data_IF_437591771865
#
_entry.id   IF_437591771865
#
_cell.length_a   1.000
_cell.length_b   1.000
_cell.length_c   1.000
_cell.angle_alpha   90.00
_cell.angle_beta   90.00
_cell.angle_gamma   90.00
#
_symmetry.space_group_name_H-M   'P 1'
#
loop_
_entity.id
_entity.type
_entity.pdbx_description
1 polymer ?
#
# COMPACT_ATOMS: atom_id res chain seq x y z
N UNK A 1 15.96 7.38 16.98
CA UNK A 1 15.02 8.10 16.45
C UNK A 1 15.07 9.06 15.84
N UNK A 2 14.54 9.89 14.62
CA UNK A 2 13.96 11.22 14.72
C UNK A 2 13.48 11.77 15.59
N UNK A 3 14.21 13.12 15.92
CA UNK A 3 13.11 13.65 16.81
C UNK A 3 13.09 14.91 16.26
N UNK A 4 13.91 15.57 15.15
CA UNK A 4 13.36 17.03 14.32
C UNK A 4 14.24 17.24 13.07
N UNK A 5 13.87 17.65 12.16
CA UNK A 5 14.44 17.35 10.89
C UNK A 5 14.19 19.42 10.31
N UNK A 6 15.42 19.69 10.40
CA UNK A 6 15.70 21.02 10.00
C UNK A 6 16.26 21.15 8.28
N UNK A 7 16.61 22.51 8.22
CA UNK A 7 16.90 22.92 6.10
C UNK A 7 18.03 21.69 6.16
N UNK A 8 19.10 21.44 6.49
CA UNK A 8 20.30 20.57 6.57
C UNK A 8 20.96 19.63 7.52
N UNK A 9 19.63 19.21 8.02
CA UNK A 9 20.35 18.68 9.43
C UNK A 9 18.69 17.57 10.03
N UNK A 10 19.22 16.20 10.32
CA UNK A 10 18.14 15.65 11.07
C UNK A 10 18.69 15.72 12.75
N UNK A 11 18.41 15.55 13.80
CA UNK A 11 18.27 15.32 15.18
C UNK A 11 17.46 14.22 15.59
N UNK A 12 18.59 13.08 16.06
CA UNK A 12 18.20 11.95 16.66
C UNK A 12 18.54 11.66 17.83
N UNK A 13 18.28 10.55 18.73
CA UNK A 13 18.78 10.14 19.80
C UNK A 13 20.01 9.69 19.67
N UNK A 14 20.78 9.75 18.83
CA UNK A 14 21.99 8.92 18.62
C UNK A 14 22.75 10.74 18.17
N UNK A 15 22.34 11.65 17.84
CA UNK A 15 23.31 12.92 18.03
C UNK A 15 22.27 13.45 16.43
N UNK A 16 23.32 14.66 16.13
CA UNK A 16 22.74 15.91 15.33
C UNK A 16 23.38 15.26 13.53
N UNK A 17 22.72 14.54 12.38
CA UNK A 17 23.47 14.69 11.74
C UNK A 17 23.80 15.42 10.33
N UNK A 18 24.34 16.12 9.71
CA UNK A 18 23.89 16.91 8.08
C UNK A 18 23.77 16.11 6.94
N UNK A 19 22.99 16.59 6.27
CA UNK A 19 22.80 16.22 4.70
C UNK A 19 22.94 17.01 3.48
N UNK A 20 23.60 16.36 2.29
CA UNK A 20 23.11 17.46 1.38
C UNK A 20 22.10 16.49 0.79
N UNK A 21 21.62 15.55 0.98
CA UNK A 21 20.12 14.95 0.58
C UNK A 21 19.38 14.26 1.94
N UNK A 22 18.04 14.63 1.48
CA UNK A 22 17.23 13.78 2.57
C UNK A 22 16.04 13.12 2.04
N UNK A 23 16.25 11.83 2.04
CA UNK A 23 15.37 10.65 1.69
C UNK A 23 14.10 10.42 2.72
N UNK A 24 13.49 10.77 2.76
CA UNK A 24 11.71 9.96 3.24
C UNK A 24 11.50 8.56 2.72
N UNK A 25 12.04 7.61 3.33
CA UNK A 25 11.72 5.86 3.00
C UNK A 25 11.43 5.61 4.42
N UNK A 26 10.53 5.97 5.02
CA UNK A 26 10.06 5.61 6.59
C UNK A 26 8.61 5.15 6.21
N UNK A 27 7.89 5.12 5.23
CA UNK A 27 6.70 4.81 4.60
C UNK A 27 5.55 5.30 5.01
N UNK A 28 4.38 5.19 5.18
CA UNK A 28 3.06 5.98 5.33
C UNK A 28 2.85 6.86 6.94
N UNK A 29 3.54 6.67 7.52
CA UNK A 29 3.51 7.28 8.79
C UNK A 29 4.55 8.45 8.92
N UNK A 30 5.68 8.63 7.72
CA UNK A 30 6.43 9.12 7.38
C UNK A 30 6.95 10.90 8.15
N UNK A 31 7.52 10.88 8.63
CA UNK A 31 8.12 11.83 9.58
C UNK A 31 8.80 12.80 8.58
N UNK A 32 9.32 12.64 7.62
CA UNK A 32 9.90 13.38 6.53
C UNK A 32 8.81 14.43 5.86
N UNK A 33 7.30 13.39 5.46
CA UNK A 33 6.72 13.91 4.55
C UNK A 33 6.00 14.83 5.92
N UNK A 34 5.68 15.06 7.20
CA UNK A 34 5.12 15.59 7.85
C UNK A 34 6.39 17.03 8.09
N UNK A 35 7.31 17.06 7.83
CA UNK A 35 7.97 18.02 7.91
C UNK A 35 7.81 19.16 6.52
N UNK A 36 7.41 18.14 5.38
CA UNK A 36 7.24 18.50 4.23
C UNK A 36 6.03 19.30 4.51
N UNK A 37 4.76 19.42 5.36
CA UNK A 37 3.70 19.11 5.65
C UNK A 37 2.83 18.84 4.43
N UNK A 38 2.82 17.93 4.33
CA UNK A 38 2.02 17.40 3.13
C UNK A 38 1.13 16.45 4.13
N UNK A 39 0.17 16.85 4.29
CA UNK A 39 -0.95 15.76 4.87
C UNK A 39 -1.19 14.26 3.93
N UNK A 40 -1.59 13.38 5.04
CA UNK A 40 -2.46 12.57 4.67
C UNK A 40 -4.13 11.83 4.59
N UNK A 41 -4.06 12.00 3.46
CA UNK A 41 -5.88 11.77 3.42
C UNK A 41 -6.71 11.04 3.14
N UNK A 42 -5.17 9.71 2.43
CA UNK A 42 -5.94 8.89 1.80
C UNK A 42 -4.93 7.85 2.10
N UNK A 43 -6.04 6.82 2.83
CA UNK A 43 -4.56 5.75 3.53
C UNK A 43 -5.79 4.13 3.46
N UNK A 44 -5.27 3.50 2.96
CA UNK A 44 -5.21 1.82 3.34
C UNK A 44 -5.10 1.53 4.64
N UNK A 45 -5.43 0.33 4.80
CA UNK A 45 -5.20 -0.75 6.16
C UNK A 45 -5.16 -2.13 5.63
N UNK A 46 -4.17 -2.61 6.14
CA UNK A 46 -3.51 -4.26 5.86
C UNK A 46 -3.70 -4.77 7.24
N UNK A 47 -4.75 -5.76 7.08
CA UNK A 47 -4.55 -6.78 8.78
C UNK A 47 -3.79 -7.80 8.03
N UNK A 48 -2.97 -8.76 8.82
CA UNK A 48 -2.75 -10.44 8.94
C UNK A 48 -2.58 -10.86 9.85
N UNK A 49 -2.66 -12.27 9.61
CA UNK A 49 -2.04 -13.12 10.34
C UNK A 49 -0.62 -14.18 9.63
N UNK A 50 0.25 -14.25 10.42
CA UNK A 50 1.25 -15.11 10.22
C UNK A 50 0.96 -16.70 10.83
N UNK A 51 0.39 -17.57 9.78
CA UNK A 51 0.34 -19.04 10.11
C UNK A 51 0.71 -19.60 9.29
N UNK A 52 1.67 -20.25 10.52
CA UNK A 52 2.42 -21.68 10.51
C UNK A 52 1.74 -22.96 9.33
N UNK A 53 2.34 -23.42 8.33
CA UNK A 53 2.03 -24.28 7.66
C UNK A 53 2.20 -24.71 6.51
N UNK A 54 1.89 -25.33 5.50
CA UNK A 54 2.14 -25.59 3.98
C UNK A 54 0.75 -25.20 3.26
N UNK A 55 1.31 -24.09 2.81
CA UNK A 55 0.28 -23.25 1.34
C UNK A 55 0.70 -23.27 0.05
N UNK A 56 -0.19 -24.31 -0.24
CA UNK A 56 -0.14 -24.26 -1.91
C UNK A 56 -0.08 -23.65 -3.31
N UNK A 57 -0.73 -22.60 -2.81
CA UNK A 57 -1.39 -21.69 -3.83
C UNK A 57 -1.77 -20.22 -3.00
N UNK A 58 -0.83 -19.22 -3.83
CA UNK A 58 -1.36 -17.88 -3.75
C UNK A 58 -2.87 -17.51 -4.15
N UNK A 59 -3.93 -16.92 -3.16
CA UNK A 59 -5.07 -17.12 -2.84
C UNK A 59 -5.43 -15.45 -2.83
N UNK A 60 -6.26 -14.50 -4.17
CA UNK A 60 -7.05 -13.70 -3.05
C UNK A 60 -8.17 -13.80 -3.76
N UNK A 61 -8.96 -13.82 -2.55
CA UNK A 61 -10.19 -13.52 -2.77
C UNK A 61 -11.29 -12.21 -2.69
N UNK A 62 -12.20 -12.12 -3.62
CA UNK A 62 -12.65 -10.81 -3.80
C UNK A 62 -14.67 -11.63 -3.09
N UNK A 63 -14.81 -10.46 -1.92
CA UNK A 63 -16.33 -11.00 -1.35
C UNK A 63 -16.65 -9.78 -0.34
N UNK A 64 -17.73 -9.11 -1.35
CA UNK A 64 -18.07 -7.98 -1.05
C UNK A 64 -18.81 -7.91 0.37
N UNK A 65 -19.67 -8.95 1.10
CA UNK A 65 -19.92 -9.15 2.13
C UNK A 65 -19.21 -9.25 3.22
N UNK A 66 -18.27 -10.03 2.88
CA UNK A 66 -16.98 -9.90 4.10
C UNK A 66 -16.02 -8.84 3.68
N UNK A 67 -15.39 -8.44 2.64
CA UNK A 67 -14.37 -7.16 2.95
C UNK A 67 -14.81 -6.37 2.28
N UNK A 68 -15.97 -5.86 2.11
CA UNK A 68 -16.57 -4.50 1.44
C UNK A 68 -15.59 -4.24 0.30
N UNK A 69 -15.20 -3.20 -0.05
CA UNK A 69 -14.33 -2.88 -1.02
C UNK A 69 -12.97 -3.16 -0.84
N UNK A 70 -12.76 -3.95 -0.23
CA UNK A 70 -11.19 -4.44 -0.03
C UNK A 70 -11.20 -6.05 -0.36
N UNK A 71 -10.58 -6.73 -0.58
CA UNK A 71 -10.08 -7.89 -0.68
C UNK A 71 -9.32 -9.09 0.52
N UNK A 72 -9.47 -10.33 0.86
CA UNK A 72 -8.59 -11.15 1.77
C UNK A 72 -7.52 -12.02 0.65
N UNK A 73 -6.67 -12.25 1.43
CA UNK A 73 -5.74 -12.98 0.85
C UNK A 73 -4.93 -14.23 1.43
N UNK A 74 -4.51 -15.23 0.90
CA UNK A 74 -3.62 -16.31 1.34
C UNK A 74 -2.19 -16.30 1.02
N UNK A 75 -1.40 -15.67 1.01
CA UNK A 75 0.16 -15.80 0.40
C UNK A 75 1.03 -16.56 1.13
N UNK A 76 1.58 -17.78 0.39
CA UNK A 76 2.03 -18.36 1.03
C UNK A 76 3.62 -18.45 0.62
N UNK A 77 4.77 -18.63 2.13
CA UNK A 77 6.31 -17.95 2.00
C UNK A 77 6.68 -19.42 2.98
N UNK A 78 7.57 -20.15 2.10
CA UNK A 78 8.36 -21.34 2.96
C UNK A 78 7.48 -21.96 3.70
N UNK A 79 7.51 -22.02 5.11
CA UNK A 79 6.32 -22.87 5.97
C UNK A 79 5.21 -22.40 6.97
N UNK A 80 5.11 -20.97 6.07
CA UNK A 80 3.87 -20.06 6.61
C UNK A 80 2.95 -19.94 5.46
N UNK A 81 1.70 -18.78 5.82
CA UNK A 81 1.07 -18.13 4.92
C UNK A 81 0.59 -16.33 5.42
N UNK A 82 1.13 -15.66 5.04
CA UNK A 82 0.48 -14.49 5.24
C UNK A 82 -1.30 -14.30 4.85
N UNK A 83 -2.21 -14.36 5.85
CA UNK A 83 -3.46 -14.61 5.75
C UNK A 83 -4.31 -13.58 6.21
N UNK A 84 -5.07 -12.42 5.41
CA UNK A 84 -4.68 -10.91 5.32
C UNK A 84 -6.13 -10.77 4.72
N UNK A 85 -6.83 -9.45 4.90
CA UNK A 85 -7.45 -9.09 4.56
C UNK A 85 -6.96 -7.24 4.84
N UNK A 86 -7.44 -6.47 3.03
CA UNK A 86 -7.18 -4.95 2.87
C UNK A 86 -8.12 -4.42 3.20
N UNK A 87 -8.77 -3.37 3.13
CA UNK A 87 -9.27 -2.34 2.92
C UNK A 87 -9.32 -0.75 3.06
N UNK A 88 -9.78 0.18 2.56
CA UNK A 88 -9.40 1.69 2.51
C UNK A 88 -9.90 2.33 3.67
N UNK A 89 -9.49 2.95 4.42
CA UNK A 89 -10.19 4.01 5.45
C UNK A 89 -10.75 5.14 4.52
N UNK A 90 -11.87 5.86 5.64
CA UNK A 90 -12.35 5.65 6.79
C UNK A 90 -13.45 4.37 6.16
N UNK A 91 -13.48 4.00 5.02
CA UNK A 91 -14.61 2.66 4.60
C UNK A 91 -14.80 1.89 5.80
N UNK A 92 -13.43 1.65 5.67
CA UNK A 92 -13.61 0.15 6.75
C UNK A 92 -12.70 0.27 8.18
N UNK A 93 -13.75 0.03 9.54
CA UNK A 93 -13.44 -0.13 10.29
C UNK A 93 -12.39 -1.33 10.92
N UNK A 94 -10.96 -0.78 11.36
CA UNK A 94 -10.28 -2.45 11.78
C UNK A 94 -10.65 -3.36 12.51
N UNK A 95 -11.53 -3.00 13.27
CA UNK A 95 -11.62 -3.56 14.22
C UNK A 95 -12.97 -4.74 13.65
N UNK A 96 -13.71 -4.29 12.92
CA UNK A 96 -14.69 -5.28 12.23
C UNK A 96 -14.28 -5.83 11.14
N UNK A 97 -12.82 -5.03 10.15
CA UNK A 97 -11.99 -5.99 9.30
C UNK A 97 -11.28 -7.21 10.06
N UNK A 98 -10.27 -7.14 11.20
CA UNK A 98 -10.42 -8.45 12.34
C UNK A 98 -11.15 -9.36 12.71
N UNK A 99 -12.44 -9.00 12.73
CA UNK A 99 -13.60 -9.56 13.20
C UNK A 99 -13.95 -10.57 11.86
N UNK A 100 -13.87 -10.32 10.71
CA UNK A 100 -14.50 -10.74 9.63
C UNK A 100 -12.83 -11.68 8.65
N UNK A 101 -11.93 -10.74 8.97
CA UNK A 101 -11.07 -11.93 8.60
C UNK A 101 -10.72 -12.85 9.48
N UNK A 102 -10.61 -13.52 10.83
CA UNK A 102 -10.99 -14.09 12.06
C UNK A 102 -12.39 -15.31 11.18
N UNK A 103 -13.68 -14.32 11.47
CA UNK A 103 -14.60 -15.36 11.12
C UNK A 103 -14.10 -16.24 9.36
N UNK A 104 -13.34 -15.63 8.90
CA UNK A 104 -13.17 -16.54 7.28
C UNK A 104 -11.94 -17.17 7.34
N UNK A 105 -11.02 -17.05 7.66
CA UNK A 105 -10.51 -17.44 8.54
C UNK A 105 -10.51 -19.43 9.06
N UNK A 106 -11.14 -18.87 9.82
CA UNK A 106 -11.82 -20.39 10.66
C UNK A 106 -12.64 -20.67 9.37
N UNK A 107 -13.71 -20.36 8.54
CA UNK A 107 -14.66 -20.97 7.70
C UNK A 107 -13.81 -21.55 6.32
N UNK A 108 -12.55 -21.17 6.47
CA UNK A 108 -11.63 -22.05 5.47
C UNK A 108 -10.50 -22.84 6.69
N UNK A 109 -10.99 -23.06 7.57
CA UNK A 109 -10.23 -24.38 8.46
C UNK A 109 -8.83 -23.50 8.77
N UNK A 110 -8.51 -22.38 8.80
CA UNK A 110 -7.25 -22.27 8.81
C UNK A 110 -7.17 -21.76 10.15
N UNK A 111 -5.72 -21.91 10.82
CA UNK A 111 -5.76 -22.38 12.43
C UNK A 111 -5.14 -20.73 12.88
N UNK A 112 -6.43 -19.60 13.09
CA UNK A 112 -5.28 -17.93 13.78
C UNK A 112 -6.14 -17.79 15.13
N UNK A 113 -6.27 -18.89 16.06
CA UNK A 113 -6.68 -18.93 17.03
C UNK A 113 -5.46 -18.74 17.49
N UNK A 114 -5.17 -17.70 18.46
CA UNK A 114 -3.69 -17.68 19.45
C UNK A 114 -2.78 -17.02 18.60
N UNK A 115 -2.80 -16.95 17.21
CA UNK A 115 -1.90 -15.94 16.78
C UNK A 115 -2.09 -14.51 16.42
N UNK A 116 -1.30 -13.77 17.16
CA UNK A 116 -1.32 -11.77 17.32
C UNK A 116 -1.24 -11.75 15.71
N UNK A 117 -2.29 -10.62 15.56
CA UNK A 117 -2.79 -9.82 14.28
C UNK A 117 -1.44 -8.94 14.12
N UNK A 118 -1.10 -9.04 13.02
CA UNK A 118 -0.28 -7.50 12.84
C UNK A 118 -1.36 -6.42 11.50
N UNK A 119 -0.78 -5.70 11.85
CA UNK A 119 -1.52 -4.57 11.05
C UNK A 119 -0.51 -3.18 10.54
N UNK A 120 -0.71 -3.06 9.06
CA UNK A 120 0.05 -1.55 8.56
C UNK A 120 -0.60 -0.94 7.75
N UNK A 121 -0.71 0.47 7.52
CA UNK A 121 -1.06 1.62 7.47
C UNK A 121 -0.15 1.27 5.57
N UNK A 122 -1.16 2.07 4.75
CA UNK A 122 -0.59 1.80 3.11
C UNK A 122 -1.10 2.94 2.75
N UNK A 123 -0.41 4.11 2.59
CA UNK A 123 -0.22 5.55 2.06
C UNK A 123 -0.76 5.44 0.41
N UNK A 124 -1.27 5.52 0.14
CA UNK A 124 -1.74 5.91 -1.17
C UNK A 124 -1.96 7.34 -1.80
N UNK A 125 -1.91 8.26 -1.03
CA UNK A 125 -2.28 9.85 -0.83
C UNK A 125 -1.04 10.42 -2.00
N UNK A 126 -0.75 10.09 -3.07
CA UNK A 126 0.29 10.52 -3.84
C UNK A 126 0.51 12.80 -3.58
N UNK A 127 1.49 13.32 -3.63
CA UNK A 127 1.43 14.58 -3.41
C UNK A 127 2.87 15.23 -4.10
N UNK A 128 3.80 14.23 -4.75
CA UNK A 128 4.91 14.72 -5.48
C UNK A 128 6.14 13.69 -4.60
N UNK A 129 7.37 13.35 -5.16
CA UNK A 129 8.22 12.78 -4.60
C UNK A 129 9.35 14.08 -4.41
N UNK A 130 9.85 14.86 -5.45
CA UNK A 130 11.04 15.72 -5.34
C UNK A 130 10.46 16.87 -4.34
N UNK A 131 11.37 17.81 -3.40
CA UNK A 131 10.92 19.06 -2.53
C UNK A 131 12.75 19.30 -2.54
N UNK A 132 13.11 19.87 -3.90
CA UNK A 132 14.52 20.59 -3.45
C UNK A 132 15.74 19.49 -3.34
N UNK A 133 16.06 19.65 -2.62
CA UNK A 133 16.95 18.51 -2.27
C UNK A 133 16.43 17.46 -0.75
N UNK A 134 15.42 17.38 -0.88
CA UNK A 134 14.37 16.37 -0.21
C UNK A 134 13.66 15.55 -0.72
N UNK A 135 13.12 14.50 -0.75
CA UNK A 135 12.59 13.18 -1.34
C UNK A 135 11.84 12.13 -0.88
N UNK A 136 11.08 11.82 -1.23
CA UNK A 136 9.77 10.75 -0.46
C UNK A 136 9.80 10.05 -1.42
N UNK A 137 9.96 8.57 -0.77
CA UNK A 137 9.95 7.44 -1.78
C UNK A 137 8.89 6.42 -1.42
N UNK A 138 8.47 5.55 -2.26
CA UNK A 138 7.28 4.35 -2.11
C UNK A 138 5.96 5.49 -1.12
N UNK A 139 5.54 4.58 0.36
CA UNK A 139 4.69 4.91 1.12
C UNK A 139 4.28 5.69 1.47
N UNK A 140 5.71 6.74 1.70
CA UNK A 140 6.10 7.89 2.12
C UNK A 140 6.04 9.08 1.23
N UNK A 141 5.84 9.02 -0.09
CA UNK A 141 5.55 9.78 -1.52
C UNK A 141 3.95 9.52 -1.45
N UNK A 142 3.67 8.20 -0.68
CA UNK A 142 2.12 8.25 -0.96
C UNK A 142 2.39 7.05 -2.98
N UNK A 143 2.58 6.52 -2.74
CA UNK A 143 2.82 6.11 -4.37
C UNK A 143 2.30 4.35 -3.84
N UNK A 144 2.01 3.89 -3.32
CA UNK A 144 0.96 2.29 -2.90
C UNK A 144 0.34 2.55 -3.55
N UNK A 145 -0.42 1.98 -3.92
CA UNK A 145 -1.22 1.60 -4.83
C UNK A 145 -2.84 1.21 -3.91
N UNK A 146 -3.75 2.58 -3.59
CA UNK A 146 -4.62 2.50 -2.75
C UNK A 146 -6.00 1.60 -3.73
N UNK A 147 -6.14 0.79 -4.74
CA UNK A 147 -6.91 -0.16 -5.11
C UNK A 147 -6.10 -1.66 -4.71
N UNK A 148 -5.09 -2.27 -4.76
CA UNK A 148 -4.39 -3.23 -4.03
C UNK A 148 -3.61 -3.35 -3.00
N UNK A 149 -3.77 -2.18 -2.52
CA UNK A 149 -2.37 -1.86 -1.28
C UNK A 149 -0.42 -2.20 -1.31
N UNK A 150 -0.54 -2.76 -3.35
CA UNK A 150 0.59 -3.05 -3.07
C UNK A 150 1.49 -1.91 -3.41
N UNK A 151 2.83 -2.00 -2.79
CA UNK A 151 3.71 -0.67 -2.79
C UNK A 151 5.36 -1.06 -2.79
N UNK A 152 5.50 -2.33 -3.24
CA UNK A 152 6.97 -2.80 -2.98
C UNK A 152 7.57 -2.58 -4.21
N UNK A 153 6.71 -2.63 -5.01
CA UNK A 153 7.56 -2.33 -6.90
C UNK A 153 7.28 -0.58 -6.35
N UNK A 154 6.89 -0.14 -6.08
CA UNK A 154 6.98 1.51 -6.36
C UNK A 154 7.87 2.07 -5.41
N UNK A 155 8.11 1.27 -4.28
CA UNK A 155 9.14 1.74 -3.04
C UNK A 155 10.48 1.47 -3.89
N UNK A 156 10.50 0.50 -4.53
CA UNK A 156 11.80 0.03 -5.05
C UNK A 156 12.56 0.87 -6.77
N UNK A 157 11.16 1.01 -7.41
CA UNK A 157 11.44 2.23 -8.36
C UNK A 157 11.57 3.62 -7.91
N UNK A 158 10.65 4.49 -7.62
CA UNK A 158 10.96 5.50 -6.68
C UNK A 158 12.73 5.63 -5.69
N UNK A 159 13.02 4.74 -4.95
CA UNK A 159 14.33 4.31 -4.76
C UNK A 159 15.37 4.36 -5.34
N UNK A 160 15.29 3.61 -6.43
CA UNK A 160 16.44 3.67 -7.30
C UNK A 160 16.32 5.35 -8.44
N UNK A 161 14.75 5.25 -8.82
CA UNK A 161 15.03 6.45 -9.17
C UNK A 161 15.50 7.91 -8.60
N UNK A 162 15.32 8.46 -7.37
CA UNK A 162 15.60 9.24 -6.40
C UNK A 162 17.54 9.09 -6.09
N UNK A 163 17.89 8.23 -6.15
CA UNK A 163 19.14 7.41 -6.16
C UNK A 163 20.26 8.16 -7.06
N UNK A 164 19.41 7.67 -8.80
CA UNK A 164 19.88 7.81 -9.87
C UNK A 164 19.95 9.70 -9.86
N UNK A 165 18.40 10.34 -9.66
CA UNK A 165 18.88 11.63 -9.89
C UNK A 165 19.96 12.56 -8.76
N UNK A 166 19.99 12.16 -7.22
CA UNK A 166 20.89 12.37 -6.65
C UNK A 166 22.75 12.17 -7.68
N UNK A 167 23.18 11.54 -8.41
CA UNK A 167 23.86 11.36 -9.04
C UNK A 167 24.18 11.90 -10.42
N UNK A 168 23.24 12.13 -11.38
CA UNK A 168 22.81 12.64 -12.61
C UNK A 168 21.81 13.26 -12.41
N UNK A 169 21.01 14.51 -12.24
CA UNK A 169 19.98 15.75 -12.46
C UNK A 169 19.33 15.52 -13.52
N UNK A 170 19.99 14.53 -14.72
CA UNK A 170 19.29 14.93 -16.15
C UNK A 170 18.50 13.56 -15.96
N UNK A 171 18.57 12.86 -15.21
CA UNK A 171 18.33 10.96 -15.30
C UNK A 171 16.71 11.09 -15.89
N UNK A 172 16.91 10.56 -16.73
CA UNK A 172 15.45 10.36 -17.30
C UNK A 172 14.47 9.64 -16.10
N UNK A 173 13.76 10.66 -15.58
CA UNK A 173 12.68 9.49 -14.75
C UNK A 173 10.84 9.28 -15.57
N UNK A 174 10.98 8.64 -16.39
CA UNK A 174 9.91 8.57 -17.44
C UNK A 174 9.15 7.48 -16.73
N UNK A 175 10.12 6.13 -16.51
CA UNK A 175 9.81 4.79 -15.64
C UNK A 175 8.30 5.41 -13.90
N UNK A 176 9.35 6.05 -13.24
CA UNK A 176 8.53 6.56 -12.69
C UNK A 176 7.32 7.68 -12.67
N UNK A 177 7.27 8.44 -13.34
CA UNK A 177 6.44 9.35 -14.44
C UNK A 177 5.12 8.26 -14.59
N UNK A 178 4.80 6.83 -15.35
CA UNK A 178 4.45 6.09 -15.56
C UNK A 178 3.73 5.46 -14.35
N UNK A 179 4.35 5.15 -13.59
CA UNK A 179 4.11 4.42 -12.22
C UNK A 179 3.03 5.52 -11.85
N UNK A 180 3.59 6.60 -11.30
CA UNK A 180 2.52 7.95 -10.62
C UNK A 180 1.41 7.90 -11.55
N UNK A 181 1.39 8.03 -12.67
CA UNK A 181 -0.06 7.65 -13.46
C UNK A 181 -0.70 6.91 -13.61
N UNK A 182 -0.13 5.77 -13.38
CA UNK A 182 -1.00 4.40 -12.74
C UNK A 182 -1.63 4.62 -11.58
N UNK A 183 -0.84 4.89 -10.63
CA UNK A 183 -1.32 4.94 -9.10
C UNK A 183 -2.32 6.23 -9.08
N UNK A 184 -2.23 6.84 -9.89
CA UNK A 184 -3.49 7.85 -10.05
C UNK A 184 -4.50 7.61 -10.40
N UNK A 185 -4.60 6.65 -11.26
CA UNK A 185 -5.49 5.65 -11.95
C UNK A 185 -6.37 5.01 -11.03
N UNK A 186 -5.61 4.33 -10.14
CA UNK A 186 -5.52 3.58 -9.16
C UNK A 186 -6.64 3.98 -7.69
N UNK A 187 -6.18 5.36 -7.85
CA UNK A 187 -6.74 6.36 -6.88
C UNK A 187 -7.73 7.05 -6.68
N UNK A 188 -8.28 7.15 -8.43
CA UNK A 188 -9.62 7.88 -9.11
C UNK A 188 -10.61 6.05 -8.94
N UNK A 189 -9.95 5.33 -9.23
CA UNK A 189 -10.67 3.89 -9.27
C UNK A 189 -11.53 4.04 -7.58
N UNK A 190 -10.54 3.75 -7.19
CA UNK A 190 -11.07 3.92 -5.47
C UNK A 190 -12.32 5.22 -4.99
N UNK A 191 -11.84 6.46 -5.26
CA UNK A 191 -12.23 7.17 -5.21
C UNK A 191 -13.97 7.60 -5.39
N UNK A 192 -13.76 7.02 -6.49
CA UNK A 192 -15.48 6.65 -7.55
C UNK A 192 -16.09 5.75 -6.97
N UNK A 193 -15.51 4.09 -6.52
CA UNK A 193 -16.21 3.83 -5.87
C UNK A 193 -16.47 3.78 -4.55
N UNK A 194 -15.80 4.41 -3.93
CA UNK A 194 -16.44 5.17 -2.35
C UNK A 194 -17.54 6.02 -2.45
N UNK A 195 -17.67 6.71 -3.19
CA UNK A 195 -18.86 7.73 -3.56
C UNK A 195 -20.09 6.83 -3.66
N UNK A 196 -19.67 5.99 -4.17
CA UNK A 196 -21.01 5.13 -4.71
C UNK A 196 -21.48 4.07 -4.70
N UNK A 197 -21.84 3.72 -3.37
CA UNK A 197 -21.48 2.34 -2.55
C UNK A 197 -22.56 1.42 -3.60
N UNK A 198 -23.59 1.53 -4.02
CA UNK A 198 -24.63 0.71 -4.40
C UNK A 198 -24.36 0.23 -5.85
N UNK A 199 -23.54 0.96 -6.96
CA UNK A 199 -22.51 1.38 -8.24
C UNK A 199 -21.56 0.00 -8.14
N UNK A 200 -20.86 0.64 -6.97
CA UNK A 200 -19.65 -0.01 -6.16
C UNK A 200 -20.22 -2.10 -6.41
N UNK A 201 -21.14 -2.13 -5.85
CA UNK A 201 -21.05 -3.77 -5.54
C UNK A 201 -21.20 -4.41 -6.81
N UNK A 202 -22.55 -3.97 -7.85
CA UNK A 202 -22.58 -4.04 -9.22
C UNK A 202 -20.89 -4.01 -9.85
N UNK A 203 -20.02 -3.13 -10.05
CA UNK A 203 -19.17 -2.82 -10.32
C UNK A 203 -17.89 -3.71 -10.10
N UNK A 204 -17.80 -4.28 -9.23
CA UNK A 204 -17.18 -5.25 -8.07
C UNK A 204 -17.08 -6.74 -8.68
N UNK A 205 -18.56 -6.63 -8.53
CA UNK A 205 -19.55 -8.25 -9.12
C UNK A 205 -18.94 -8.11 -10.67
N UNK A 206 -18.98 -7.05 -11.44
CA UNK A 206 -18.75 -7.24 -13.21
C UNK A 206 -16.85 -7.66 -13.07
N UNK A 207 -15.92 -6.73 -12.32
CA UNK A 207 -15.05 -6.61 -12.14
C UNK A 207 -14.72 -8.36 -12.15
N UNK A 208 -15.56 -8.96 -11.18
CA UNK A 208 -14.91 -9.93 -10.34
C UNK A 208 -15.23 -11.14 -11.93
N UNK A 209 -16.79 -10.57 -12.49
CA UNK A 209 -16.79 -11.81 -13.73
C UNK A 209 -16.01 -11.50 -14.72
N UNK A 210 -15.64 -10.23 -15.25
CA UNK A 210 -14.15 -10.30 -16.23
C UNK A 210 -13.00 -10.58 -15.64
N UNK A 211 -12.62 -10.89 -14.68
CA UNK A 211 -11.46 -11.61 -14.48
C UNK A 211 -11.62 -12.83 -14.26
N UNK A 212 -12.55 -13.57 -13.71
CA UNK A 212 -12.69 -14.99 -14.19
C UNK A 212 -13.19 -15.92 -15.38
N UNK A 213 -13.84 -14.76 -16.36
CA UNK A 213 -13.98 -14.96 -17.51
C UNK A 213 -12.63 -14.86 -18.59
N UNK A 214 -11.61 -14.43 -18.13
CA UNK A 214 -10.56 -13.88 -18.63
C UNK A 214 -10.65 -13.00 -19.69
N UNK A 215 -11.57 -12.05 -19.56
CA UNK A 215 -11.79 -10.52 -20.08
C UNK A 215 -11.15 -9.51 -19.69
N UNK A 216 -10.27 -9.70 -18.77
CA UNK A 216 -9.39 -8.51 -17.99
C UNK A 216 -8.41 -9.49 -17.26
N UNK A 217 -7.23 -8.90 -17.71
CA UNK A 217 -5.74 -9.66 -17.04
C UNK A 217 -5.67 -8.97 -15.81
N UNK A 218 -5.53 -9.91 -14.65
CA UNK A 218 -4.45 -9.14 -13.43
C UNK A 218 -4.03 -8.34 -13.07
N UNK A 219 -2.72 -8.39 -14.38
CA UNK A 219 -1.83 -7.06 -14.91
C UNK A 219 -2.60 -5.68 -14.44
N UNK A 220 -4.07 -5.66 -14.75
CA UNK A 220 -4.33 -3.81 -14.71
C UNK A 220 -4.56 -3.93 -13.44
N UNK A 221 -4.39 -4.19 -12.47
CA UNK A 221 -4.28 -4.50 -11.10
C UNK A 221 -3.37 -4.50 -10.73
N UNK A 222 -1.86 -4.71 -10.97
CA UNK A 222 -0.25 -4.88 -10.55
C UNK A 222 0.20 -3.38 -10.63
N UNK A 223 0.58 -2.87 -9.95
CA UNK A 223 1.69 -1.49 -10.53
C UNK A 223 2.65 -2.02 -11.09
N UNK A 224 3.74 -3.21 -10.77
CA UNK A 224 4.26 -3.42 -12.35
C UNK A 224 3.88 -3.87 -13.50
N UNK A 225 4.67 -3.32 -14.63
CA UNK A 225 4.80 -3.44 -16.07
C UNK A 225 5.24 -4.80 -16.43
#
# INVERSE_FOLDING_TARGET
MVKRIDHNSVSTTLGDFGFRYLIGADGSSSIVRKYLRLDTKKMGVGIHFQVPGNFEKMEWHLNNSLFNNGYGWIFPYHNMASVGIYGITPYNNPKKMLANLTQWANQKKIPVNGINPKAGLINYDYRGWRFGNKMLIGDAAGLASGLTGEGMYSALLSGETAARVILDPEYDCHALQLLIIKQQKHQRIVEFSAKHSFINIALMELLILALRSGLLSFNILEMAD
#
